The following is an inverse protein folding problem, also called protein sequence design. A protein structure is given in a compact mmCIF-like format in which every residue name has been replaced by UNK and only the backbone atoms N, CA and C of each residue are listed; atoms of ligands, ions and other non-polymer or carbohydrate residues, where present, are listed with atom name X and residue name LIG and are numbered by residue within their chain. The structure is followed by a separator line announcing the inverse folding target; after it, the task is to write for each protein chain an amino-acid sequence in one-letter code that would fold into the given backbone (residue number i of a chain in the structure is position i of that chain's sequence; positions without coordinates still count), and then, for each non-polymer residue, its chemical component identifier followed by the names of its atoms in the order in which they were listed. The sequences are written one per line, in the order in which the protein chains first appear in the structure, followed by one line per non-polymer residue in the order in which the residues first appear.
data_IF_123075540396
#
_entry.id   IF_123075540396
#
_cell.length_a   1.000
_cell.length_b   1.000
_cell.length_c   1.000
_cell.angle_alpha   90.00
_cell.angle_beta   90.00
_cell.angle_gamma   90.00
#
_symmetry.space_group_name_H-M   'P 1'
#
loop_
_entity.id
_entity.type
_entity.pdbx_description
1 polymer ?
#
# COMPACT_ATOMS: atom_id res chain seq x y z
N UNK A 1 4.84 20.05 -6.88
CA UNK A 1 3.99 20.52 -7.76
C UNK A 1 2.42 20.69 -7.43
N UNK A 2 2.32 21.82 -7.42
CA UNK A 2 0.81 22.16 -7.23
C UNK A 2 -0.86 21.53 -7.56
N UNK A 3 -1.52 21.45 -6.98
CA UNK A 3 -2.94 20.52 -7.55
C UNK A 3 -3.33 22.08 -7.13
N UNK A 4 -4.80 21.87 -7.95
CA UNK A 4 -5.66 22.63 -8.26
C UNK A 4 -7.02 21.90 -8.51
N UNK A 5 -7.54 20.45 -7.57
CA UNK A 5 -8.66 19.95 -7.12
C UNK A 5 -9.03 20.84 -6.04
N UNK A 6 -10.46 20.95 -6.57
CA UNK A 6 -11.52 21.40 -4.74
C UNK A 6 -11.86 20.54 -4.48
N UNK A 7 -11.94 19.06 -4.72
CA UNK A 7 -12.14 18.07 -3.51
C UNK A 7 -11.11 17.86 -2.55
N UNK A 8 -9.96 18.35 -2.59
CA UNK A 8 -8.62 18.19 -1.96
C UNK A 8 -8.81 18.94 -0.86
N UNK A 9 -9.32 20.26 -0.70
CA UNK A 9 -9.74 20.89 0.55
C UNK A 9 -10.66 20.34 1.49
N UNK A 10 -11.89 20.04 1.04
CA UNK A 10 -12.59 18.93 2.16
C UNK A 10 -12.59 17.70 2.17
N UNK A 11 -10.98 16.83 1.22
CA UNK A 11 -10.49 15.47 1.67
C UNK A 11 -9.73 15.59 2.80
N UNK A 12 -8.45 16.82 2.66
CA UNK A 12 -8.08 17.26 3.56
C UNK A 12 -8.64 18.06 4.55
N UNK A 13 -9.59 18.43 4.96
CA UNK A 13 -9.70 19.03 5.75
C UNK A 13 -9.68 19.25 7.48
N UNK A 14 -9.30 19.93 7.98
CA UNK A 14 -8.58 20.41 9.16
C UNK A 14 -7.08 19.30 9.22
N UNK A 15 -6.46 19.13 8.45
CA UNK A 15 -5.14 18.60 8.31
C UNK A 15 -4.37 19.62 7.05
N UNK A 16 -3.09 19.34 6.95
CA UNK A 16 -1.94 19.84 6.05
C UNK A 16 -0.80 19.24 5.57
N UNK A 17 -1.38 17.65 5.90
CA UNK A 17 -0.90 16.35 5.22
C UNK A 17 -1.73 15.51 4.87
N UNK A 18 -1.69 15.02 3.72
CA UNK A 18 -2.34 13.98 3.22
C UNK A 18 -1.15 12.54 2.63
N UNK A 19 -1.51 11.47 3.35
CA UNK A 19 -0.70 10.27 3.32
C UNK A 19 -1.92 9.11 2.35
N UNK A 20 -1.44 9.08 1.40
CA UNK A 20 -2.12 7.71 0.57
C UNK A 20 -0.79 6.55 0.48
N UNK A 21 -1.26 5.35 0.91
CA UNK A 21 0.12 4.47 0.95
C UNK A 21 -0.68 3.36 1.09
N UNK A 22 0.04 1.69 0.36
CA UNK A 22 -0.17 0.38 0.41
C UNK A 22 0.89 -0.34 0.61
N UNK A 23 0.84 -1.34 1.30
CA UNK A 23 2.00 -2.26 1.26
C UNK A 23 1.51 -3.82 0.80
N UNK A 24 2.71 -4.11 -0.14
CA UNK A 24 2.44 -6.02 0.22
C UNK A 24 3.23 -6.24 1.17
N UNK A 25 2.95 -7.53 1.31
CA UNK A 25 3.13 -8.14 2.86
C UNK A 25 4.21 -9.34 3.02
N UNK A 26 5.04 -9.32 3.49
CA UNK A 26 5.24 -10.99 4.23
C UNK A 26 4.34 -11.24 4.76
N UNK A 27 3.50 -12.77 4.36
CA UNK A 27 2.57 -13.66 6.07
C UNK A 27 3.87 -14.32 6.60
N UNK A 28 3.77 -14.07 7.77
CA UNK A 28 4.47 -14.60 8.79
C UNK A 28 3.65 -15.40 10.04
N UNK A 29 4.03 -16.59 10.23
CA UNK A 29 3.93 -17.16 11.11
C UNK A 29 3.80 -17.22 12.79
N UNK A 30 2.62 -17.43 13.41
CA UNK A 30 2.90 -17.15 14.50
C UNK A 30 2.31 -16.17 15.19
N UNK A 31 1.11 -15.37 15.06
CA UNK A 31 0.31 -13.90 15.83
C UNK A 31 -0.35 -13.97 16.47
N UNK A 32 0.44 -14.33 18.05
CA UNK A 32 0.36 -14.13 19.38
C UNK A 32 1.29 -13.23 19.35
N UNK A 33 0.70 -12.31 20.35
CA UNK A 33 1.18 -10.46 20.29
C UNK A 33 0.90 -9.94 19.35
N UNK A 34 0.35 -10.23 18.13
CA UNK A 34 -0.05 -9.22 16.72
C UNK A 34 -0.91 -9.17 16.58
N UNK A 35 -1.53 -8.54 15.63
CA UNK A 35 -2.65 -8.25 14.91
C UNK A 35 -2.58 -9.55 13.27
N UNK A 36 -3.43 -10.51 14.14
CA UNK A 36 -3.35 -11.90 13.06
C UNK A 36 -4.55 -11.27 11.78
N UNK A 37 -4.42 -12.31 10.49
CA UNK A 37 -5.03 -12.46 9.61
C UNK A 37 -6.87 -13.16 10.18
N UNK A 38 -7.72 -12.80 10.08
CA UNK A 38 -8.99 -12.49 10.56
C UNK A 38 -8.89 -14.61 9.48
N UNK A 39 -9.23 -15.79 10.84
CA UNK A 39 -9.03 -16.93 10.82
C UNK A 39 -7.93 -17.62 10.00
N UNK A 40 -7.00 -17.41 10.58
CA UNK A 40 -5.22 -17.80 10.61
C UNK A 40 -4.67 -17.71 11.91
N UNK A 41 -3.56 -18.32 12.09
CA UNK A 41 -2.65 -18.03 13.13
C UNK A 41 -1.32 -17.23 12.72
N UNK A 42 -1.33 -16.48 11.46
CA UNK A 42 -0.22 -16.05 10.69
C UNK A 42 -0.81 -14.65 10.66
N UNK A 43 0.18 -13.32 11.02
CA UNK A 43 -0.19 -11.86 11.15
C UNK A 43 1.06 -11.11 9.83
N UNK A 44 0.62 -10.21 9.06
CA UNK A 44 1.29 -9.23 8.42
C UNK A 44 2.09 -7.98 8.65
N UNK A 45 3.67 -8.39 8.12
CA UNK A 45 4.31 -6.95 8.13
C UNK A 45 4.65 -6.48 7.00
N UNK A 46 4.76 -5.25 6.54
CA UNK A 46 5.07 -4.70 5.45
C UNK A 46 6.23 -5.12 4.90
N UNK A 47 6.36 -5.87 3.68
CA UNK A 47 7.51 -6.58 3.11
C UNK A 47 7.61 -5.21 1.42
N UNK A 48 6.48 -4.92 0.99
CA UNK A 48 7.08 -3.37 0.39
C UNK A 48 6.21 -2.29 0.71
N UNK A 49 6.19 -1.50 0.57
CA UNK A 49 5.97 -0.19 1.35
C UNK A 49 5.82 1.21 0.46
N UNK A 50 4.86 1.61 -0.62
CA UNK A 50 4.87 2.23 -1.23
C UNK A 50 3.31 3.65 -0.80
N UNK A 51 4.18 4.30 -1.58
CA UNK A 51 2.80 6.10 -1.52
C UNK A 51 3.41 6.92 -1.71
N UNK A 52 2.85 8.04 -1.03
CA UNK A 52 3.22 9.67 -1.47
C UNK A 52 2.02 10.43 -0.69
N UNK A 53 3.05 11.85 -0.31
CA UNK A 53 2.34 12.55 0.31
C UNK A 53 2.00 14.11 -0.62
N UNK A 54 0.55 14.59 -0.30
CA UNK A 54 0.39 15.84 -0.82
C UNK A 54 0.42 16.22 0.81
N UNK A 55 1.37 17.62 0.40
CA UNK A 55 1.35 18.75 1.60
C UNK A 55 0.50 19.95 1.04
N UNK A 56 0.17 20.70 2.42
CA UNK A 56 0.20 22.40 1.73
C UNK A 56 1.12 23.19 2.28
N UNK A 57 1.59 23.80 1.04
CA UNK A 57 2.46 24.75 1.36
C UNK A 57 2.15 26.25 2.03
N UNK A 58 2.84 26.85 2.51
CA UNK A 58 2.84 28.19 3.50
C UNK A 58 1.65 28.98 2.69
N UNK A 59 1.31 28.99 1.67
CA UNK A 59 0.08 29.46 1.64
C UNK A 59 -1.63 28.27 1.11
N UNK A 60 -1.30 27.52 1.79
CA UNK A 60 -2.79 26.90 2.22
C UNK A 60 -2.92 25.95 0.82
N UNK A 61 -1.65 26.09 -0.11
CA UNK A 61 -2.07 24.90 -1.47
C UNK A 61 -1.53 23.89 -1.61
N UNK A 62 -2.23 22.54 -2.01
CA UNK A 62 -1.57 21.10 -2.12
C UNK A 62 -0.35 21.43 -2.98
N UNK A 63 0.44 20.50 -2.70
CA UNK A 63 1.52 20.02 -3.05
C UNK A 63 2.24 18.77 -3.35
N UNK A 64 2.32 18.22 -4.54
CA UNK A 64 2.40 16.60 -4.43
C UNK A 64 3.55 16.60 -4.99
N UNK A 65 4.72 16.07 -4.30
CA UNK A 65 6.76 16.17 -4.57
C UNK A 65 7.09 14.56 -5.48
N UNK A 66 6.17 13.93 -5.06
CA UNK A 66 6.60 12.27 -5.78
C UNK A 66 6.05 11.35 -4.77
N UNK A 67 6.31 9.81 -5.23
CA UNK A 67 5.94 9.12 -4.57
C UNK A 67 7.34 8.40 -3.97
N UNK A 68 7.12 7.54 -3.17
CA UNK A 68 8.31 7.07 -2.49
C UNK A 68 7.98 5.10 -2.56
N UNK A 69 8.80 4.08 -2.40
CA UNK A 69 8.66 2.96 -2.83
C UNK A 69 9.64 2.45 -1.60
N UNK A 70 9.50 1.06 -0.85
CA UNK A 70 10.62 1.30 -0.02
C UNK A 70 10.00 -1.01 0.17
N UNK A 71 11.69 -1.02 0.18
CA UNK A 71 11.37 -2.92 0.65
C UNK A 71 11.88 -3.37 2.00
N UNK A 72 11.47 -3.78 2.61
CA UNK A 72 12.09 -4.65 4.39
C UNK A 72 12.26 -6.34 4.05
N UNK A 73 12.77 -6.29 5.03
CA UNK A 73 13.50 -7.55 5.27
C UNK A 73 12.17 -8.25 5.66
N UNK A 74 12.20 -9.62 5.63
CA UNK A 74 11.62 -10.08 6.46
C UNK A 74 11.73 -10.58 7.81
N UNK A 75 11.04 -10.69 8.81
CA UNK A 75 11.35 -10.72 10.76
C UNK A 75 12.18 -11.78 10.84
N UNK A 76 13.35 -11.46 11.66
CA UNK A 76 14.17 -12.04 12.35
C UNK A 76 13.37 -13.45 13.16
N UNK A 77 13.96 -14.90 12.69
CA UNK A 77 13.73 -16.11 13.22
C UNK A 77 11.96 -16.14 13.48
N UNK A 78 11.36 -15.72 12.14
CA UNK A 78 10.01 -16.33 11.93
C UNK A 78 10.10 -17.17 10.83
N UNK A 79 9.27 -17.38 10.57
CA UNK A 79 8.82 -18.14 9.42
C UNK A 79 7.67 -17.30 8.66
N UNK A 80 8.43 -16.89 7.44
CA UNK A 80 7.37 -16.59 6.56
C UNK A 80 7.25 -17.40 5.04
N UNK A 81 5.75 -16.71 4.39
CA UNK A 81 5.11 -17.79 3.45
C UNK A 81 5.90 -17.17 2.42
N UNK A 82 6.06 -18.04 1.24
CA UNK A 82 6.38 -17.90 -0.23
C UNK A 82 5.58 -16.15 -0.68
N UNK A 83 6.12 -15.41 -1.50
CA UNK A 83 5.91 -14.29 -2.18
C UNK A 83 5.52 -14.67 -3.62
N UNK A 84 3.96 -14.57 -3.86
CA UNK A 84 3.42 -14.81 -5.17
C UNK A 84 4.26 -13.76 -6.10
N UNK A 85 4.44 -14.08 -7.02
CA UNK A 85 4.65 -12.75 -8.19
C UNK A 85 3.71 -12.01 -8.68
N UNK A 86 2.60 -12.40 -8.88
CA UNK A 86 1.23 -11.48 -8.75
C UNK A 86 1.07 -10.09 -7.95
N UNK A 87 1.71 -10.31 -6.86
CA UNK A 87 1.88 -9.31 -5.71
C UNK A 87 3.19 -8.50 -5.27
N UNK A 88 3.90 -8.44 -6.18
CA UNK A 88 5.57 -8.58 -6.15
C UNK A 88 5.61 -6.99 -7.47
N UNK A 89 6.26 -6.55 -6.82
CA UNK A 89 6.71 -5.36 -7.96
C UNK A 89 8.69 -5.56 -8.58
N UNK A 90 8.39 -6.75 -9.00
CA UNK A 90 9.85 -7.37 -9.48
C UNK A 90 9.59 -6.96 -10.73
N UNK A 91 10.95 -7.42 -11.73
CA UNK A 91 11.19 -7.43 -12.96
C UNK A 91 10.19 -8.59 -13.77
N UNK A 92 9.74 -8.67 -15.10
CA UNK A 92 9.09 -9.36 -15.70
C UNK A 92 10.06 -10.61 -15.71
N UNK A 93 11.48 -10.86 -15.73
CA UNK A 93 12.02 -11.86 -15.96
C UNK A 93 12.36 -12.51 -14.22
N UNK A 94 12.73 -11.92 -13.04
CA UNK A 94 12.33 -12.46 -11.73
C UNK A 94 10.95 -12.65 -11.63
N UNK A 95 9.70 -12.30 -11.97
CA UNK A 95 8.47 -12.80 -12.06
C UNK A 95 8.46 -14.06 -12.62
N UNK A 96 8.89 -14.20 -13.45
CA UNK A 96 8.91 -15.59 -14.19
C UNK A 96 9.72 -16.40 -13.57
N UNK A 97 10.69 -16.22 -12.88
CA UNK A 97 11.83 -17.27 -12.10
C UNK A 97 10.60 -17.41 -10.50
N UNK A 98 10.07 -16.62 -10.00
CA UNK A 98 9.56 -16.66 -9.55
C UNK A 98 7.78 -17.76 -9.31
N UNK A 99 7.39 -17.67 -10.68
CA UNK A 99 6.51 -18.35 -11.17
C UNK A 99 6.35 -19.54 -11.20
N UNK A 100 8.03 -20.34 -11.18
CA UNK A 100 8.20 -21.88 -11.10
C UNK A 100 8.24 -22.43 -10.11
N UNK A 101 8.77 -21.40 -8.98
CA UNK A 101 8.34 -21.97 -7.77
C UNK A 101 6.76 -22.09 -7.43
N UNK A 102 6.18 -20.53 -6.93
CA UNK A 102 4.45 -20.75 -7.11
C UNK A 102 3.97 -22.46 -7.67
N UNK A 103 4.14 -22.78 -9.04
CA UNK A 103 3.48 -24.14 -9.54
C UNK A 103 3.86 -25.03 -8.13
N UNK A 104 5.35 -25.28 -8.06
CA UNK A 104 5.44 -26.14 -7.22
C UNK A 104 4.47 -26.43 -5.75
N UNK A 105 4.81 -24.99 -4.80
CA UNK A 105 4.05 -24.82 -4.13
C UNK A 105 2.24 -24.30 -4.33
N UNK A 106 1.78 -25.04 -5.60
CA UNK A 106 0.17 -24.82 -5.78
C UNK A 106 0.02 -26.34 -5.66
N UNK A 107 1.33 -26.73 -6.52
CA UNK A 107 0.77 -28.31 -6.70
C UNK A 107 1.93 -29.45 -5.41
N UNK A 108 1.91 -29.18 -4.72
CA UNK A 108 2.29 -30.36 -3.33
C UNK A 108 1.94 -29.42 -1.93
N UNK A 109 1.36 -30.72 -1.60
CA UNK A 109 0.74 -31.02 0.18
C UNK A 109 2.32 -30.50 0.79
N UNK A 110 3.51 -30.61 0.72
CA UNK A 110 4.81 -30.50 1.53
C UNK A 110 5.36 -29.58 0.70
N UNK A 111 5.77 -28.81 1.33
CA UNK A 111 6.65 -27.46 0.58
C UNK A 111 7.56 -27.04 1.95
N UNK A 112 9.18 -27.79 1.73
CA UNK A 112 10.02 -27.45 2.23
C UNK A 112 10.45 -26.29 2.42
N UNK A 113 10.92 -25.57 3.61
CA UNK A 113 11.55 -24.34 4.04
C UNK A 113 12.61 -23.90 3.32
N UNK A 114 13.48 -24.80 3.04
CA UNK A 114 14.49 -24.56 1.98
C UNK A 114 14.27 -24.15 0.65
N UNK A 115 13.13 -25.16 0.32
CA UNK A 115 12.23 -24.66 -1.11
C UNK A 115 11.87 -23.08 -0.81
N UNK A 116 11.09 -22.72 -0.20
CA UNK A 116 10.67 -21.31 0.42
C UNK A 116 12.03 -20.64 0.21
N UNK A 117 13.23 -20.56 1.41
CA UNK A 117 14.00 -19.86 1.06
C UNK A 117 14.94 -19.59 -0.17
N UNK A 118 14.77 -20.20 -1.24
CA UNK A 118 15.33 -20.53 -2.18
C UNK A 118 14.27 -19.55 -3.23
N UNK A 119 12.83 -19.22 -3.20
CA UNK A 119 11.61 -18.79 -3.90
C UNK A 119 12.44 -17.07 -3.05
N UNK A 120 12.13 -17.23 -2.16
CA UNK A 120 12.78 -15.49 -1.29
C UNK A 120 13.88 -15.16 -2.24
N UNK A 121 15.04 -16.15 -2.15
CA UNK A 121 16.28 -15.54 -2.75
C UNK A 121 16.41 -14.59 -3.94
N UNK A 122 15.14 -15.63 -5.16
CA UNK A 122 15.18 -14.89 -6.21
C UNK A 122 14.34 -13.28 -6.06
N UNK A 123 13.44 -13.44 -5.44
CA UNK A 123 12.78 -11.99 -5.12
C UNK A 123 13.71 -11.06 -4.34
N UNK A 124 14.34 -11.14 -3.40
CA UNK A 124 15.34 -10.47 -2.35
C UNK A 124 16.83 -10.12 -3.52
N UNK A 125 16.87 -10.87 -4.92
CA UNK A 125 17.80 -10.80 -5.61
C UNK A 125 17.26 -9.57 -6.66
N UNK A 126 16.39 -9.92 -7.06
CA UNK A 126 15.67 -8.50 -7.98
C UNK A 126 16.27 -7.03 -7.76
N UNK A 127 16.47 -6.47 -9.13
CA UNK A 127 17.81 -5.20 -8.74
C UNK A 127 16.69 -4.14 -8.06
N UNK A 128 15.42 -3.99 -8.69
CA UNK A 128 14.33 -2.80 -7.71
C UNK A 128 13.85 -3.51 -6.48
N UNK A 129 13.81 -4.30 -6.24
CA UNK A 129 13.59 -4.77 -5.00
C UNK A 129 14.94 -4.01 -3.86
N UNK A 130 16.37 -5.06 -4.26
CA UNK A 130 17.37 -4.10 -3.61
C UNK A 130 17.58 -3.10 -3.71
N UNK A 131 17.11 -2.31 -4.69
CA UNK A 131 18.13 -1.02 -5.12
C UNK A 131 17.43 0.12 -3.80
N UNK A 132 15.82 -0.47 -3.32
CA UNK A 132 14.60 -0.14 -2.69
C UNK A 132 14.84 -0.25 -1.31
N UNK A 133 15.70 -1.22 -1.00
CA UNK A 133 15.97 -1.48 0.17
C UNK A 133 15.84 -1.25 1.45
N UNK A 134 15.32 -1.01 2.56
CA UNK A 134 15.84 -0.20 3.86
C UNK A 134 15.70 -0.94 5.08
N UNK A 135 16.36 -0.57 6.06
CA UNK A 135 16.77 -1.54 7.20
C UNK A 135 15.25 -1.00 8.02
N UNK A 136 14.71 -2.18 8.97
CA UNK A 136 13.26 -2.29 9.20
C UNK A 136 13.34 -0.59 10.32
N UNK A 137 14.29 -0.42 10.30
CA UNK A 137 14.47 0.90 11.52
C UNK A 137 13.78 1.89 10.79
N UNK A 138 13.75 2.10 9.88
CA UNK A 138 13.30 3.07 8.48
C UNK A 138 11.98 3.69 8.65
N UNK A 139 11.57 2.42 9.28
CA UNK A 139 9.51 2.76 9.56
C UNK A 139 9.43 3.82 10.73
N UNK A 140 10.49 4.03 11.69
CA UNK A 140 10.64 5.12 12.66
C UNK A 140 10.54 6.47 12.03
N UNK A 141 11.02 6.74 10.59
CA UNK A 141 11.20 7.96 9.92
C UNK A 141 9.72 8.42 9.74
N UNK A 142 9.13 7.23 8.17
CA UNK A 142 7.90 7.14 8.06
C UNK A 142 6.62 7.60 9.12
N UNK A 143 6.46 6.37 9.87
CA UNK A 143 5.90 6.93 11.18
C UNK A 143 5.66 8.52 11.48
N UNK A 144 6.77 8.98 11.68
CA UNK A 144 6.73 10.33 12.38
C UNK A 144 5.70 11.66 11.03
N UNK A 145 6.22 10.82 9.73
CA UNK A 145 5.01 11.46 8.99
C UNK A 145 3.59 11.13 8.63
N UNK A 146 3.64 10.14 8.51
CA UNK A 146 2.19 9.15 8.96
C UNK A 146 1.28 9.67 10.37
N UNK A 147 2.06 10.15 11.27
CA UNK A 147 1.13 10.96 12.43
C UNK A 147 0.72 11.86 12.19
N UNK A 148 1.51 12.89 11.39
CA UNK A 148 0.91 13.82 11.13
C UNK A 148 -0.28 14.21 10.27
N UNK A 149 -0.57 13.08 9.17
CA UNK A 149 -1.05 12.72 7.98
C UNK A 149 -2.50 12.13 8.53
N UNK A 150 -3.83 13.01 7.48
CA UNK A 150 -4.90 12.48 7.10
C UNK A 150 -3.83 11.10 6.42
N UNK A 151 -4.47 9.78 6.74
CA UNK A 151 -3.99 8.95 5.61
C UNK A 151 -4.96 7.98 4.91
N UNK A 152 -5.14 7.90 3.88
CA UNK A 152 -6.15 7.42 2.86
C UNK A 152 -5.39 6.05 2.85
N UNK A 153 -6.74 5.03 2.81
CA UNK A 153 -6.70 3.77 3.29
C UNK A 153 -7.79 2.72 2.73
N UNK A 154 -7.28 1.20 2.22
CA UNK A 154 -8.68 0.72 2.08
C UNK A 154 -8.51 -0.36 3.06
N UNK A 155 -9.25 -0.31 4.17
CA UNK A 155 -9.29 -0.83 5.36
C UNK A 155 -8.30 -1.17 6.27
N UNK A 156 -7.98 -2.00 7.21
CA UNK A 156 -6.87 -1.81 8.08
C UNK A 156 -5.87 -2.53 7.92
N UNK A 157 -5.85 -3.28 7.04
CA UNK A 157 -4.17 -4.22 7.11
C UNK A 157 -3.12 -3.42 6.36
N UNK A 158 -3.01 -2.60 6.25
CA UNK A 158 -1.65 -1.66 6.03
C UNK A 158 -1.10 -1.45 7.55
N UNK A 159 -2.35 -0.56 8.39
CA UNK A 159 -2.02 -0.13 9.29
C UNK A 159 -1.40 -1.11 10.29
N UNK A 160 -2.29 -2.59 10.39
CA UNK A 160 -2.05 -3.86 11.17
C UNK A 160 -0.50 -4.06 10.60
N UNK A 161 -0.21 -4.27 9.23
CA UNK A 161 1.08 -4.82 8.93
C UNK A 161 1.80 -3.46 9.82
N UNK A 162 1.92 -2.55 9.59
CA UNK A 162 3.03 -1.49 10.23
C UNK A 162 2.88 -1.53 11.68
N UNK A 163 1.93 -2.02 12.58
CA UNK A 163 2.13 -1.90 13.88
C UNK A 163 2.47 -3.49 14.66
N UNK A 164 2.16 -4.72 13.56
CA UNK A 164 2.86 -5.54 14.36
C UNK A 164 4.96 -5.71 13.16
N UNK A 165 5.19 -5.03 12.58
CA UNK A 165 6.19 -4.67 12.33
C UNK A 165 7.28 -3.83 13.98
N UNK A 166 6.20 -2.65 14.24
CA UNK A 166 6.93 -2.19 15.29
C UNK A 166 6.94 -3.37 16.61
N UNK A 167 6.04 -3.59 16.55
CA UNK A 167 6.30 -4.81 18.40
C UNK A 167 7.19 -5.64 17.50
N UNK A 168 7.20 -6.59 16.13
CA UNK A 168 8.62 -7.47 16.17
C UNK A 168 10.07 -6.68 16.23
N UNK A 169 10.13 -5.47 15.96
CA UNK A 169 11.06 -4.68 16.08
C UNK A 169 11.59 -4.06 17.73
N UNK A 170 10.52 -3.70 18.45
CA UNK A 170 10.13 -3.22 19.79
C UNK A 170 10.33 -1.83 19.48
N UNK A 171 9.60 -1.32 18.33
CA UNK A 171 9.51 0.07 17.95
C UNK A 171 7.95 0.71 18.77
N UNK A 172 8.34 2.04 18.85
CA UNK A 172 6.82 2.85 18.95
C UNK A 172 6.30 2.66 18.26
N UNK A 173 5.18 2.37 17.76
CA UNK A 173 4.08 2.59 16.89
C UNK A 173 2.94 4.24 16.77
N UNK A 174 2.98 4.62 15.94
CA UNK A 174 2.67 5.93 16.14
C UNK A 174 1.18 6.27 15.29
N UNK A 175 0.34 6.12 16.17
CA UNK A 175 -0.80 6.60 15.67
C UNK A 175 -1.46 7.83 14.33
N UNK A 176 -2.09 7.61 13.26
CA UNK A 176 -1.72 8.81 12.19
C UNK A 176 -2.68 10.07 13.30
N UNK A 177 -2.81 11.12 12.46
CA UNK A 177 -3.24 12.11 12.44
C UNK A 177 -4.91 12.03 12.11
N UNK A 178 -5.27 11.38 11.13
CA UNK A 178 -6.77 10.77 10.88
C UNK A 178 -6.59 9.68 9.86
N UNK A 179 -7.39 9.57 9.85
CA UNK A 179 -7.96 8.02 8.58
C UNK A 179 -9.21 8.35 8.25
N UNK A 180 -8.51 8.12 6.37
CA UNK A 180 -9.85 8.55 5.65
C UNK A 180 -10.14 6.90 5.06
N UNK A 181 -11.13 5.80 5.28
CA UNK A 181 -10.97 4.55 5.15
C UNK A 181 -12.24 3.80 3.93
N UNK A 182 -11.53 4.37 2.71
CA UNK A 182 -12.90 4.04 1.13
C UNK A 182 -13.19 2.86 1.62
N UNK A 183 -12.93 1.58 2.55
CA UNK A 183 -13.91 0.47 2.47
C UNK A 183 -15.29 0.74 3.07
N UNK A 184 -15.08 1.94 3.97
CA UNK A 184 -16.64 2.62 4.32
C UNK A 184 -17.32 2.25 3.51
N UNK A 185 -16.84 3.03 1.71
CA UNK A 185 -17.78 2.95 0.91
C UNK A 185 -17.76 1.45 0.20
N UNK A 186 -17.05 0.04 0.51
CA UNK A 186 -17.97 -0.95 0.12
C UNK A 186 -19.20 -1.35 -0.04
N UNK A 187 -19.94 -1.43 0.22
CA UNK A 187 -21.25 -1.57 0.31
C UNK A 187 -22.24 -0.67 -1.34
N UNK A 188 -21.45 0.52 -1.18
CA UNK A 188 -22.08 1.48 -2.20
C UNK A 188 -21.30 0.83 -3.68
N UNK A 189 -19.86 0.85 -3.57
CA UNK A 189 -19.30 -0.06 -4.69
C UNK A 189 -19.64 -1.22 -5.04
N UNK A 190 -20.17 -2.18 -4.38
CA UNK A 190 -20.80 -3.16 -4.94
C UNK A 190 -21.86 -3.06 -5.45
N UNK A 191 -22.83 -2.19 -4.97
CA UNK A 191 -24.51 -1.58 -5.89
C UNK A 191 -23.48 -1.16 -7.08
N UNK A 192 -22.87 0.33 -6.62
CA UNK A 192 -23.00 0.91 -8.77
C UNK A 192 -22.01 0.22 -9.12
N UNK A 193 -21.10 -0.84 -8.76
CA UNK A 193 -20.11 -1.22 -9.75
C UNK A 193 -19.60 -2.96 -10.08
N UNK A 194 -20.79 -3.38 -8.88
CA UNK A 194 -20.57 -5.04 -8.71
C UNK A 194 -19.73 -5.31 -8.00
N UNK A 195 -18.62 -4.96 -7.20
CA UNK A 195 -17.38 -5.29 -7.20
C UNK A 195 -16.96 -4.07 -5.86
N UNK A 196 -16.22 -4.30 -4.94
CA UNK A 196 -15.51 -3.87 -4.00
C UNK A 196 -14.14 -4.07 -4.24
N UNK A 197 -13.48 -4.32 -5.13
CA UNK A 197 -12.35 -4.96 -5.20
C UNK A 197 -11.78 -3.50 -5.77
N UNK A 198 -10.25 -2.76 -5.21
CA UNK A 198 -9.75 -1.80 -5.46
C UNK A 198 -9.81 -1.33 -6.67
N UNK A 199 -9.34 -2.50 -7.70
CA UNK A 199 -9.64 -2.34 -9.22
C UNK A 199 -10.43 -1.78 -9.69
N UNK A 200 -11.07 -3.08 -9.52
CA UNK A 200 -12.42 -2.95 -10.15
C UNK A 200 -13.60 -1.44 -9.99
N UNK A 201 -13.66 -1.66 -8.95
CA UNK A 201 -14.18 0.19 -8.39
C UNK A 201 -13.52 1.78 -8.40
N UNK A 202 -11.91 1.49 -8.93
CA UNK A 202 -11.61 2.48 -9.53
C UNK A 202 -12.07 2.27 -11.38
N UNK A 203 -12.17 1.77 -11.80
CA UNK A 203 -11.97 1.43 -12.92
C UNK A 203 -13.56 1.99 -13.40
N UNK A 204 -14.57 1.31 -13.02
CA UNK A 204 -15.87 1.59 -13.18
C UNK A 204 -16.18 3.42 -13.10
N UNK A 205 -15.43 3.76 -12.04
CA UNK A 205 -15.82 5.19 -11.12
C UNK A 205 -14.84 5.89 -12.30
N UNK A 206 -13.92 5.50 -12.90
CA UNK A 206 -12.81 6.14 -13.44
C UNK A 206 -12.96 7.50 -14.43
N UNK A 207 -14.17 7.75 -15.17
CA UNK A 207 -14.71 8.28 -15.96
C UNK A 207 -15.40 9.69 -15.61
N UNK A 208 -15.90 9.67 -14.08
CA UNK A 208 -16.69 10.27 -12.73
C UNK A 208 -15.74 10.76 -11.79
N UNK A 209 -14.80 10.42 -11.90
CA UNK A 209 -13.47 11.22 -10.67
C UNK A 209 -13.67 12.39 -11.88
N UNK A 210 -13.49 13.62 -10.39
CA UNK A 210 -13.04 15.01 -10.90
C UNK A 210 -11.48 14.98 -10.43
N UNK A 211 -10.65 14.44 -11.83
CA UNK A 211 -8.94 14.75 -11.56
C UNK A 211 -8.30 15.41 -11.73
N UNK A 212 -9.02 16.70 -11.98
CA UNK A 212 -8.16 18.14 -12.57
C UNK A 212 -7.33 18.19 -11.41
N UNK A 213 -5.70 18.11 -11.84
CA UNK A 213 -4.34 17.92 -11.03
C UNK A 213 -3.91 18.95 -11.32
N UNK A 214 -3.10 19.46 -11.94
CA UNK A 214 -2.13 20.68 -12.44
C UNK A 214 -2.95 21.94 -13.24
N UNK A 215 -2.92 23.27 -13.92
CA UNK A 215 -3.46 23.65 -14.71
C UNK A 215 -3.26 23.04 -16.35
N UNK A 216 -2.47 22.14 -16.21
CA UNK A 216 -2.47 21.49 -17.77
C UNK A 216 -2.25 19.62 -17.53
N UNK A 217 -1.99 19.19 -16.03
CA UNK A 217 -2.38 17.58 -16.54
C UNK A 217 -3.26 17.27 -15.38
N UNK A 218 -3.99 15.90 -15.43
CA UNK A 218 -4.52 15.52 -14.69
C UNK A 218 -3.88 14.82 -13.58
N UNK A 219 -4.54 14.35 -12.56
CA UNK A 219 -3.83 13.87 -11.01
C UNK A 219 -3.64 12.31 -11.66
N UNK A 220 -4.51 11.42 -12.53
CA UNK A 220 -3.99 10.40 -12.87
C UNK A 220 -2.97 10.57 -13.55
N UNK A 221 -2.37 11.49 -14.40
CA UNK A 221 -1.47 11.38 -15.13
C UNK A 221 0.16 11.99 -14.20
N UNK A 222 -0.04 12.31 -13.34
CA UNK A 222 1.21 12.77 -12.41
C UNK A 222 0.55 11.70 -11.26
N UNK A 223 0.06 10.82 -10.70
CA UNK A 223 0.05 10.08 -9.76
C UNK A 223 0.93 8.42 -10.40
N UNK A 224 1.45 7.95 -9.33
CA UNK A 224 1.71 6.53 -10.07
C UNK A 224 1.17 5.22 -9.90
N UNK A 225 0.12 5.51 -11.04
CA UNK A 225 -1.00 5.11 -11.86
C UNK A 225 0.27 3.59 -12.86
N UNK A 226 0.01 2.05 -12.42
CA UNK A 226 0.86 1.29 -13.25
C UNK A 226 0.31 0.32 -13.18
N UNK A 227 0.68 -0.87 -13.00
CA UNK A 227 0.28 -1.89 -12.92
C UNK A 227 -0.61 -2.34 -11.65
N UNK A 228 -1.46 -3.29 -11.65
CA UNK A 228 -2.45 -3.74 -10.58
C UNK A 228 -1.14 -4.25 -9.87
N UNK A 229 -1.36 -4.28 -8.35
CA UNK A 229 -0.51 -5.28 -7.41
C UNK A 229 0.81 -4.38 -7.21
N UNK A 230 1.08 -2.86 -7.75
CA UNK A 230 2.10 -2.72 -7.48
C UNK A 230 2.01 -1.56 -6.38
N UNK A 231 2.04 -1.21 -5.01
CA UNK A 231 1.28 -0.88 -4.15
C UNK A 231 1.49 0.97 -4.33
N UNK A 232 2.43 1.24 -5.19
CA UNK A 232 2.40 3.00 -5.58
C UNK A 232 1.01 2.99 -6.26
N UNK A 233 0.64 1.83 -6.77
CA UNK A 233 -0.49 2.08 -8.16
C UNK A 233 -2.45 1.88 -7.16
N UNK A 234 -2.08 0.93 -6.33
CA UNK A 234 -2.96 0.87 -5.57
C UNK A 234 -2.83 2.16 -4.48
N UNK A 235 -2.32 2.53 -3.45
CA UNK A 235 -2.45 3.74 -2.95
C UNK A 235 -2.49 4.91 -3.54
N UNK A 236 -2.54 5.50 -5.50
CA UNK A 236 -3.02 5.73 -5.92
C UNK A 236 -4.80 6.09 -6.64
N UNK A 237 -4.75 4.71 -6.76
CA UNK A 237 -6.24 4.12 -6.83
C UNK A 237 -6.93 4.47 -5.59
N UNK A 238 -6.61 4.48 -4.29
CA UNK A 238 -7.10 4.46 -2.76
C UNK A 238 -7.61 6.18 -3.16
N UNK A 239 -6.21 7.14 -3.12
CA UNK A 239 -6.47 8.06 -3.48
C UNK A 239 -7.81 8.86 -4.26
N UNK A 240 -8.04 8.65 -5.65
CA UNK A 240 -8.30 8.59 -6.78
C UNK A 240 -10.08 8.47 -6.23
N UNK A 241 -10.31 7.65 -5.49
CA UNK A 241 -11.84 7.29 -5.02
C UNK A 241 -11.92 7.61 -4.06
N UNK A 242 -10.95 8.17 -3.45
CA UNK A 242 -10.88 9.21 -2.17
C UNK A 242 -11.89 10.52 -2.69
N UNK A 243 -10.83 11.05 -3.66
CA UNK A 243 -11.37 12.35 -4.14
C UNK A 243 -13.15 11.91 -4.69
N UNK A 244 -13.34 10.95 -5.45
CA UNK A 244 -14.67 10.42 -6.17
C UNK A 244 -15.79 10.30 -4.61
N UNK A 245 -15.42 9.90 -3.97
CA UNK A 245 -16.08 10.06 -2.93
C UNK A 245 -16.54 10.51 -2.48
N UNK A 246 -15.64 11.73 -1.36
CA UNK A 246 -15.71 12.87 -1.48
C UNK A 246 -16.59 13.88 -1.93
N UNK A 247 -16.49 13.66 -3.25
CA UNK A 247 -17.23 14.44 -4.43
C UNK A 247 -19.14 14.20 -4.69
N UNK A 248 -19.07 12.80 -4.15
CA UNK A 248 -20.06 12.18 -4.13
C UNK A 248 -21.27 12.23 -3.07
N UNK A 249 -20.44 13.17 -1.72
CA UNK A 249 -21.35 13.07 -0.62
C UNK A 249 -21.75 15.04 -0.71
N UNK A 250 -21.35 15.05 -1.73
CA UNK A 250 -22.37 16.58 -2.15
C UNK A 250 -23.70 16.66 -2.76
#
# INVERSE_FOLDING_TARGET
MKLYNQHLDKLGEGYDQILAFDCEFWRVSGASGFSAIPKSTDFFTPRELAGFFIKKDEKGRWEYSGHFFVTFSPPKNKDVSFVSSEFASVSAKTAEEMNKYQSVFQSSSDVSQDLIKESLKVYLQDKHIKNNHKPNSWIKTFLKEYSKSLVIVKGTYDLDALKNMCVSNGYEYLEPAGIFDIAQWNEKSHTLCGTAKLEGTYDCISRNIDDSGTKTRRLRDILPLGRAHDPASDAAMTFLISIYIVAALE
#
